data_IF_662205402710
#
_entry.id   IF_662205402710
#
_cell.length_a   1.000
_cell.length_b   1.000
_cell.length_c   1.000
_cell.angle_alpha   90.00
_cell.angle_beta   90.00
_cell.angle_gamma   90.00
#
_symmetry.space_group_name_H-M   'P 1'
#
loop_
_entity.id
_entity.type
_entity.pdbx_description
1 polymer ?
#
# COMPACT_ATOMS: atom_id res chain seq x y z
N UNK A 1 29.72 38.69 31.80
CA UNK A 1 28.18 37.66 32.25
C UNK A 1 27.51 39.06 30.88
N UNK A 2 26.71 38.72 30.51
CA UNK A 2 25.66 37.68 30.43
C UNK A 2 26.28 36.63 29.09
N UNK A 3 25.42 35.70 29.14
CA UNK A 3 24.44 34.43 28.33
C UNK A 3 23.51 34.65 27.24
N UNK A 4 23.53 33.94 26.14
CA UNK A 4 22.17 34.19 25.28
C UNK A 4 22.63 32.65 24.34
N UNK A 5 21.87 31.71 25.11
CA UNK A 5 20.99 30.63 24.79
C UNK A 5 19.94 30.36 24.43
N UNK A 6 20.02 29.23 22.65
CA UNK A 6 19.52 28.76 22.81
C UNK A 6 17.67 29.49 22.87
N UNK A 7 17.10 28.60 21.33
CA UNK A 7 15.95 28.17 20.74
C UNK A 7 16.46 27.44 19.88
N UNK A 8 16.60 26.18 19.52
CA UNK A 8 16.26 25.12 18.42
C UNK A 8 14.99 24.75 18.68
N UNK A 9 13.90 25.04 18.02
CA UNK A 9 12.32 24.70 18.24
C UNK A 9 12.85 23.08 17.10
N UNK A 10 12.42 22.35 17.66
CA UNK A 10 12.37 20.59 17.68
C UNK A 10 10.48 20.94 17.30
N UNK A 11 10.16 20.82 15.92
CA UNK A 11 8.73 20.86 15.91
C UNK A 11 8.47 19.63 15.86
N UNK A 12 7.96 18.36 16.70
CA UNK A 12 7.95 17.78 17.39
C UNK A 12 6.67 16.84 16.26
N UNK A 13 7.13 15.98 14.99
CA UNK A 13 6.34 15.48 14.20
C UNK A 13 5.53 14.30 15.20
N UNK A 14 4.55 14.27 15.38
CA UNK A 14 3.43 13.36 16.01
C UNK A 14 2.51 13.13 15.00
N UNK A 15 2.64 11.53 14.79
CA UNK A 15 1.83 10.91 13.96
C UNK A 15 0.46 10.78 14.10
N UNK A 16 -0.86 11.29 13.63
CA UNK A 16 -1.85 10.36 13.96
C UNK A 16 -2.28 9.06 14.32
N UNK A 17 -2.74 8.58 16.01
CA UNK A 17 -3.15 7.45 16.03
C UNK A 17 -4.74 7.07 15.32
N UNK A 18 -4.22 6.18 14.56
CA UNK A 18 -5.82 5.45 14.16
C UNK A 18 -5.91 4.70 14.94
N UNK A 19 -6.92 4.74 15.59
CA UNK A 19 -7.85 3.37 15.97
C UNK A 19 -8.87 2.50 15.29
N UNK A 20 -8.69 1.51 14.91
CA UNK A 20 -9.61 0.59 14.12
C UNK A 20 -9.89 -0.36 14.75
N UNK A 21 -11.47 -0.74 14.78
CA UNK A 21 -11.71 -1.75 16.02
C UNK A 21 -13.48 -1.86 15.28
N UNK A 22 -12.80 -3.33 14.59
CA UNK A 22 -13.68 -4.33 14.27
C UNK A 22 -14.47 -5.42 15.18
N UNK A 23 -15.63 -5.16 15.76
CA UNK A 23 -16.20 -6.17 16.21
C UNK A 23 -17.59 -7.27 15.44
N UNK A 24 -16.85 -8.22 15.49
CA UNK A 24 -17.59 -9.17 14.22
C UNK A 24 -18.62 -10.29 14.96
N UNK A 25 -19.65 -10.16 14.62
CA UNK A 25 -20.58 -11.13 15.54
C UNK A 25 -20.90 -12.30 14.63
N UNK A 26 -20.69 -13.41 15.36
CA UNK A 26 -20.44 -15.16 14.88
C UNK A 26 -21.87 -15.43 14.65
N UNK A 27 -22.52 -16.01 13.79
CA UNK A 27 -23.96 -16.32 13.01
C UNK A 27 -24.18 -17.67 13.03
N UNK A 28 -24.03 -18.80 13.56
CA UNK A 28 -23.64 -20.39 13.78
C UNK A 28 -24.76 -20.73 12.38
N UNK A 29 -24.88 -21.83 11.54
CA UNK A 29 -25.57 -22.62 11.02
C UNK A 29 -25.02 -23.53 10.80
N UNK A 30 -26.36 -25.02 10.92
CA UNK A 30 -25.48 -26.47 11.14
C UNK A 30 -26.88 -27.24 10.27
N UNK A 31 -26.31 -27.92 9.20
CA UNK A 31 -26.56 -29.21 8.85
C UNK A 31 -26.25 -29.48 7.39
N UNK A 32 -26.22 -30.83 6.60
CA UNK A 32 -26.15 -32.37 6.78
C UNK A 32 -25.91 -33.19 5.82
N UNK A 33 -24.98 -33.91 6.12
CA UNK A 33 -24.62 -34.74 4.65
C UNK A 33 -25.85 -35.41 4.32
N UNK A 34 -25.88 -36.43 3.22
CA UNK A 34 -25.13 -37.83 3.00
C UNK A 34 -24.26 -37.88 1.48
N UNK A 35 -23.50 -38.83 1.59
CA UNK A 35 -22.88 -39.35 0.80
C UNK A 35 -23.37 -41.02 0.05
N UNK A 36 -22.94 -41.84 -0.61
CA UNK A 36 -21.92 -41.50 -2.28
C UNK A 36 -22.60 -42.11 -3.44
N UNK A 37 -21.77 -42.25 -4.30
CA UNK A 37 -21.94 -43.12 -5.89
C UNK A 37 -20.72 -43.06 -6.53
N UNK A 38 -19.74 -43.88 -7.09
CA UNK A 38 -18.69 -44.39 -7.80
C UNK A 38 -18.43 -44.34 -8.90
N UNK A 39 -17.81 -43.86 -9.94
CA UNK A 39 -17.47 -44.53 -10.91
C UNK A 39 -16.14 -43.68 -11.61
N UNK A 40 -15.08 -44.16 -12.08
CA UNK A 40 -13.53 -43.55 -12.45
C UNK A 40 -13.32 -45.08 -13.80
N UNK A 41 -12.54 -44.82 -14.60
CA UNK A 41 -11.68 -43.87 -15.20
C UNK A 41 -11.81 -43.70 -17.34
N UNK A 42 -11.79 -42.10 -17.78
CA UNK A 42 -11.08 -42.13 -19.08
C UNK A 42 -10.46 -41.02 -19.17
N UNK A 43 -9.14 -41.66 -19.35
CA UNK A 43 -7.87 -40.50 -19.11
C UNK A 43 -8.02 -39.82 -20.53
N UNK A 44 -7.62 -38.43 -20.73
CA UNK A 44 -7.46 -37.89 -21.71
C UNK A 44 -6.65 -36.35 -21.36
N UNK A 45 -5.30 -37.05 -21.33
CA UNK A 45 -4.14 -36.06 -21.17
C UNK A 45 -4.32 -34.58 -21.34
N UNK A 46 -4.69 -33.50 -20.91
CA UNK A 46 -4.81 -31.99 -21.07
C UNK A 46 -3.60 -31.90 -20.37
N UNK A 47 -2.93 -31.29 -21.30
CA UNK A 47 -1.09 -30.69 -20.80
C UNK A 47 -1.56 -29.65 -20.22
N UNK A 48 -1.48 -29.30 -18.85
CA UNK A 48 -2.40 -27.89 -17.67
C UNK A 48 -0.60 -26.72 -18.78
N UNK A 49 -1.54 -25.92 -19.44
CA UNK A 49 -0.92 -24.62 -20.19
C UNK A 49 -0.93 -24.21 -18.98
N UNK A 50 0.64 -23.28 -18.76
CA UNK A 50 0.47 -22.43 -18.03
C UNK A 50 0.45 -22.21 -16.78
N UNK A 51 0.84 -22.70 -15.92
CA UNK A 51 1.07 -22.81 -14.14
C UNK A 51 1.52 -20.85 -13.98
N UNK A 52 0.63 -20.01 -13.59
CA UNK A 52 1.21 -18.46 -13.34
C UNK A 52 2.08 -18.81 -12.56
N UNK A 53 3.53 -18.29 -13.20
CA UNK A 53 4.74 -18.77 -11.89
C UNK A 53 4.55 -16.83 -10.66
N UNK A 54 3.05 -16.94 -10.27
CA UNK A 54 2.95 -16.12 -9.44
C UNK A 54 3.02 -16.60 -7.79
N UNK A 55 4.16 -15.81 -7.47
CA UNK A 55 4.98 -15.99 -5.93
C UNK A 55 3.71 -15.88 -5.27
N UNK A 56 3.64 -16.83 -4.23
CA UNK A 56 3.09 -16.37 -2.75
C UNK A 56 3.34 -15.36 -2.03
N UNK A 57 2.04 -14.86 -1.63
CA UNK A 57 2.47 -13.16 -0.53
C UNK A 57 3.49 -13.77 0.23
N UNK A 58 4.26 -12.93 0.34
CA UNK A 58 5.37 -12.76 1.15
C UNK A 58 5.20 -12.80 2.93
N UNK A 59 5.42 -13.42 3.80
CA UNK A 59 4.95 -13.72 5.04
C UNK A 59 5.95 -12.81 5.88
N UNK A 60 4.70 -11.75 6.64
CA UNK A 60 5.12 -10.47 7.26
C UNK A 60 5.04 -10.79 8.73
N UNK A 61 6.22 -11.31 9.83
CA UNK A 61 6.22 -11.09 10.76
C UNK A 61 7.05 -9.85 11.51
N UNK A 62 7.63 -9.78 11.13
CA UNK A 62 8.06 -8.70 11.78
C UNK A 62 9.19 -8.07 10.56
N UNK A 63 9.54 -6.49 10.41
CA UNK A 63 10.08 -5.26 9.69
C UNK A 63 11.39 -5.14 10.49
N UNK A 64 12.25 -5.29 9.94
CA UNK A 64 13.50 -4.99 10.46
C UNK A 64 14.61 -3.92 9.65
N UNK A 65 14.31 -3.76 8.97
CA UNK A 65 14.66 -2.49 7.95
C UNK A 65 13.60 -2.20 6.68
N UNK A 66 13.79 -1.09 6.34
CA UNK A 66 13.01 -0.50 5.36
C UNK A 66 13.23 -0.51 4.17
N UNK A 67 14.33 -1.16 3.79
CA UNK A 67 14.15 -2.26 2.68
C UNK A 67 13.39 -3.24 2.61
N UNK A 68 13.22 -4.05 3.65
CA UNK A 68 12.08 -5.17 3.96
C UNK A 68 11.12 -4.89 3.80
N UNK A 69 10.37 -3.44 4.15
CA UNK A 69 9.32 -3.19 4.40
C UNK A 69 9.18 -2.49 2.98
N UNK A 70 9.91 -1.75 2.12
CA UNK A 70 9.70 -1.72 0.84
C UNK A 70 9.43 -2.86 0.15
N UNK A 71 10.11 -3.77 -0.14
CA UNK A 71 10.03 -4.89 -0.71
C UNK A 71 9.30 -5.86 -0.67
N UNK A 72 8.22 -5.77 0.60
CA UNK A 72 7.28 -6.56 0.91
C UNK A 72 6.11 -6.29 0.66
N UNK A 73 5.94 -4.68 0.68
CA UNK A 73 4.63 -3.83 0.52
C UNK A 73 4.70 -3.93 -1.07
N UNK A 74 5.59 -3.54 -1.87
CA UNK A 74 5.85 -3.87 -2.96
C UNK A 74 5.14 -5.21 -4.09
N UNK A 75 5.90 -5.81 -3.24
CA UNK A 75 5.16 -7.53 -3.51
C UNK A 75 3.78 -7.41 -3.89
N UNK A 76 2.71 -7.07 -2.62
CA UNK A 76 1.34 -6.45 -2.71
C UNK A 76 0.69 -5.85 -3.54
N UNK A 77 1.50 -4.29 -3.89
CA UNK A 77 0.75 -3.67 -4.42
C UNK A 77 1.28 -3.75 -5.92
N UNK A 78 1.52 -4.48 -6.14
CA UNK A 78 2.23 -5.19 -7.87
C UNK A 78 0.54 -6.00 -7.69
N UNK A 79 0.41 -6.98 -7.20
CA UNK A 79 -0.56 -7.91 -6.56
C UNK A 79 -1.84 -6.98 -7.25
N UNK A 80 -2.32 -6.01 -5.67
CA UNK A 80 -3.50 -5.90 -6.03
C UNK A 80 -3.06 -4.73 -7.45
N UNK A 81 -2.63 -4.12 -8.10
CA UNK A 81 -2.78 -3.63 -9.08
C UNK A 81 -2.98 -3.70 -10.71
N UNK A 82 -2.74 -4.95 -10.42
CA UNK A 82 -2.92 -5.96 -11.70
C UNK A 82 -4.28 -6.55 -11.91
N UNK A 83 -5.00 -6.13 -10.83
CA UNK A 83 -6.08 -7.20 -10.55
C UNK A 83 -7.49 -5.55 -10.90
N UNK A 84 -6.62 -4.23 -10.50
CA UNK A 84 -7.77 -2.96 -10.83
C UNK A 84 -7.80 -3.02 -12.72
N UNK A 85 -6.27 -2.81 -12.66
CA UNK A 85 -6.29 -2.60 -13.96
C UNK A 85 -6.69 -3.42 -15.32
N UNK A 86 -7.75 -2.95 -15.45
CA UNK A 86 -8.02 -3.91 -16.57
C UNK A 86 -7.91 -3.14 -17.78
N UNK A 87 -6.28 -3.59 -18.28
CA UNK A 87 -6.30 -3.20 -19.81
C UNK A 87 -6.64 -3.19 -20.68
N UNK A 88 -7.54 -2.49 -21.19
CA UNK A 88 -8.16 -3.17 -23.16
C UNK A 88 -7.20 -3.09 -24.27
N UNK A 89 -6.17 -2.73 -23.84
CA UNK A 89 -4.65 -3.06 -25.00
C UNK A 89 -4.10 -4.60 -24.73
N UNK A 90 -4.77 -5.49 -24.17
CA UNK A 90 -4.14 -6.56 -23.67
C UNK A 90 -4.40 -7.55 -24.03
N UNK A 91 -3.46 -8.43 -25.32
CA UNK A 91 -3.83 -9.19 -26.00
C UNK A 91 -3.85 -10.83 -25.44
N UNK A 92 -3.70 -11.04 -23.79
CA UNK A 92 -3.98 -11.75 -22.83
C UNK A 92 -5.62 -11.36 -22.09
N UNK A 93 -5.56 -12.70 -21.66
CA UNK A 93 -6.95 -12.82 -21.28
C UNK A 93 -7.08 -11.72 -19.41
N UNK A 94 -7.61 -10.66 -19.60
CA UNK A 94 -7.74 -9.88 -17.95
C UNK A 94 -7.70 -10.87 -16.82
N UNK A 95 -6.93 -10.36 -16.05
CA UNK A 95 -6.38 -11.20 -14.83
C UNK A 95 -7.76 -11.25 -14.49
N UNK A 96 -8.21 -12.60 -14.02
CA UNK A 96 -9.41 -13.08 -12.95
C UNK A 96 -9.72 -11.98 -11.98
N UNK A 97 -10.70 -11.21 -11.58
CA UNK A 97 -10.99 -10.40 -10.63
C UNK A 97 -10.65 -11.01 -9.38
N UNK A 98 -10.40 -10.42 -8.44
CA UNK A 98 -9.93 -10.53 -7.12
C UNK A 98 -10.82 -11.11 -6.71
N UNK A 99 -11.75 -12.25 -6.01
CA UNK A 99 -12.69 -12.76 -5.16
C UNK A 99 -12.53 -12.66 -3.99
N UNK A 100 -13.94 -12.20 -3.25
CA UNK A 100 -13.79 -12.46 -2.12
C UNK A 100 -12.72 -12.72 -1.25
N UNK A 101 -12.65 -14.18 -1.24
CA UNK A 101 -12.11 -14.35 -0.23
C UNK A 101 -9.72 -13.61 -0.62
N UNK A 102 -9.73 -13.66 -1.51
CA UNK A 102 -8.33 -12.96 -1.96
C UNK A 102 -8.38 -11.89 -1.44
N UNK A 103 -9.30 -11.23 -1.82
CA UNK A 103 -9.24 -9.60 -0.91
C UNK A 103 -9.48 -9.88 0.56
N UNK A 104 -9.74 -10.30 1.45
CA UNK A 104 -9.93 -10.59 2.99
C UNK A 104 -8.23 -11.25 2.99
N UNK A 105 -7.59 -11.82 2.53
CA UNK A 105 -6.36 -12.49 2.10
C UNK A 105 -5.21 -10.91 2.44
N UNK A 106 -5.68 -9.92 1.38
CA UNK A 106 -4.68 -8.71 1.06
C UNK A 106 -5.09 -7.77 2.24
N UNK A 107 -6.51 -7.76 2.83
CA UNK A 107 -6.60 -6.81 4.07
C UNK A 107 -5.77 -7.59 5.05
N UNK A 108 -6.26 -8.94 5.39
CA UNK A 108 -5.22 -9.27 6.62
C UNK A 108 -4.04 -9.37 6.64
N UNK A 109 -3.20 -9.03 5.83
CA UNK A 109 -1.73 -8.89 5.17
C UNK A 109 -1.49 -7.53 5.62
N UNK A 110 -2.37 -6.89 5.20
CA UNK A 110 -1.76 -5.22 5.20
C UNK A 110 -2.22 -5.12 6.56
N UNK A 111 -2.80 -5.81 6.98
CA UNK A 111 -3.09 -5.26 8.78
C UNK A 111 -1.67 -6.24 9.62
N UNK A 112 -1.46 -6.97 9.07
CA UNK A 112 0.15 -7.40 9.47
C UNK A 112 1.62 -6.93 8.98
N UNK A 113 1.24 -6.44 8.30
CA UNK A 113 2.46 -5.70 7.86
C UNK A 113 2.63 -3.91 8.53
N UNK A 114 1.19 -3.85 8.63
CA UNK A 114 0.88 -1.99 9.59
C UNK A 114 1.65 -2.32 10.95
N UNK A 115 1.22 -3.77 11.44
CA UNK A 115 1.33 -3.99 13.01
C UNK A 115 3.46 -4.15 13.10
N UNK A 116 2.99 -4.83 11.93
CA UNK A 116 4.89 -5.31 12.25
C UNK A 116 5.86 -3.70 11.56
N UNK A 117 5.21 -3.05 11.05
CA UNK A 117 5.74 -1.54 9.99
C UNK A 117 5.87 -0.33 11.43
N UNK A 118 5.00 -0.30 12.16
CA UNK A 118 4.75 0.21 13.26
C UNK A 118 5.67 -0.22 14.57
N UNK A 119 5.50 -1.36 14.78
CA UNK A 119 6.72 -2.16 15.70
C UNK A 119 7.96 -1.88 15.33
N UNK A 120 8.70 -1.57 13.80
CA UNK A 120 9.74 -1.24 13.36
C UNK A 120 10.09 0.28 13.83
N UNK A 121 9.24 1.07 13.75
CA UNK A 121 8.96 2.16 13.70
C UNK A 121 9.89 2.86 15.17
N UNK A 122 8.83 2.09 16.30
CA UNK A 122 8.69 2.27 17.61
C UNK A 122 10.10 2.49 17.98
N UNK A 123 11.28 1.31 17.27
CA UNK A 123 12.40 1.12 17.44
C UNK A 123 13.69 2.15 16.98
N UNK A 124 13.26 2.18 15.85
CA UNK A 124 13.79 2.72 14.84
C UNK A 124 14.28 4.48 14.78
N UNK A 125 12.54 5.24 14.72
CA UNK A 125 12.33 6.13 14.84
C UNK A 125 13.14 7.16 15.58
N UNK A 126 13.84 7.24 16.66
CA UNK A 126 14.69 7.89 17.31
C UNK A 126 15.88 8.11 16.43
N UNK A 127 16.47 7.72 15.99
CA UNK A 127 17.94 7.25 14.93
C UNK A 127 17.89 7.74 13.46
N UNK A 128 16.36 8.11 13.04
CA UNK A 128 16.24 7.63 11.76
C UNK A 128 16.87 9.04 11.01
N UNK A 129 17.07 9.11 9.85
CA UNK A 129 17.24 10.07 9.23
C UNK A 129 16.50 11.37 8.20
N UNK A 130 16.56 12.45 7.81
CA UNK A 130 15.57 12.72 7.04
C UNK A 130 14.80 12.20 5.82
N UNK A 131 16.09 11.27 5.56
CA UNK A 131 15.73 10.62 4.04
C UNK A 131 14.67 9.46 4.17
N UNK A 132 15.22 8.20 5.42
CA UNK A 132 14.59 7.24 6.14
C UNK A 132 13.10 7.95 6.65
N UNK A 133 12.95 8.96 6.75
CA UNK A 133 11.65 9.57 7.49
C UNK A 133 11.05 9.48 6.11
N UNK A 134 11.47 10.54 5.14
CA UNK A 134 10.51 10.83 3.73
C UNK A 134 10.34 8.93 3.14
N UNK A 135 10.73 8.01 3.50
CA UNK A 135 10.74 6.91 2.61
C UNK A 135 9.58 6.42 3.38
N UNK A 136 9.66 6.25 5.23
CA UNK A 136 8.75 5.75 5.41
C UNK A 136 7.30 6.16 5.21
N UNK A 137 7.33 8.09 4.88
CA UNK A 137 5.89 8.21 4.48
C UNK A 137 5.64 7.72 2.77
N UNK A 138 6.72 7.62 2.01
CA UNK A 138 6.38 6.70 0.60
C UNK A 138 5.92 5.38 0.99
N UNK A 139 5.88 4.97 1.86
CA UNK A 139 5.57 3.08 2.63
C UNK A 139 4.41 3.51 3.32
N UNK A 140 4.07 4.12 3.78
CA UNK A 140 2.88 4.69 4.57
C UNK A 140 1.50 5.31 3.42
N UNK A 141 2.16 5.80 2.71
CA UNK A 141 0.93 6.42 1.32
C UNK A 141 0.61 4.98 0.83
N UNK A 142 1.58 4.28 0.19
CA UNK A 142 1.29 3.05 -0.29
C UNK A 142 0.75 1.62 -0.22
N UNK A 143 0.80 1.78 1.86
CA UNK A 143 -0.06 1.03 2.22
C UNK A 143 -1.34 1.43 2.33
N UNK A 144 -1.52 3.01 2.86
CA UNK A 144 -3.43 3.28 2.70
C UNK A 144 -3.85 2.80 1.53
N UNK A 145 -2.90 3.36 0.68
CA UNK A 145 -3.67 2.91 -1.09
C UNK A 145 -3.81 1.86 -1.44
N UNK A 146 -3.19 0.50 -0.84
CA UNK A 146 -3.29 -0.79 -0.71
C UNK A 146 -4.59 -1.01 0.16
N UNK A 147 -4.86 -0.79 1.41
CA UNK A 147 -6.00 -1.14 2.29
C UNK A 147 -7.14 -0.57 1.36
N UNK A 148 -7.49 0.95 0.49
CA UNK A 148 -8.42 1.23 0.01
C UNK A 148 -8.87 0.07 -1.37
N UNK A 149 -7.40 -0.18 -1.87
CA UNK A 149 -7.90 -1.10 -3.01
C UNK A 149 -8.29 -2.22 -2.69
N UNK A 150 -7.78 -2.91 -1.45
CA UNK A 150 -7.71 -3.96 -0.88
C UNK A 150 -9.52 -4.24 0.05
N UNK A 151 -10.19 -3.08 0.00
CA UNK A 151 -11.13 -2.97 0.60
C UNK A 151 -12.33 -3.34 -0.32
N UNK A 152 -13.57 -4.13 0.02
CA UNK A 152 -14.90 -4.19 -0.44
C UNK A 152 -15.52 -3.05 -0.45
N UNK A 153 -16.80 -3.10 -1.71
CA UNK A 153 -17.85 -1.90 -2.18
C UNK A 153 -17.44 -1.11 -2.83
N UNK A 154 -18.72 -0.49 -3.48
CA UNK A 154 -19.12 0.62 -4.26
C UNK A 154 -18.77 2.15 -3.30
N UNK A 155 -19.13 2.19 -2.16
CA UNK A 155 -18.57 3.66 -1.85
C UNK A 155 -17.45 3.80 -1.36
N UNK A 156 -16.73 4.50 -0.97
CA UNK A 156 -15.05 4.98 -0.49
C UNK A 156 -15.22 5.81 0.93
N UNK A 157 -16.31 6.62 1.08
CA UNK A 157 -16.65 7.40 2.11
C UNK A 157 -15.95 7.28 3.66
N UNK A 158 -16.00 5.63 3.86
CA UNK A 158 -15.65 5.54 5.38
C UNK A 158 -14.03 5.55 5.05
N UNK A 159 -13.37 5.97 4.23
CA UNK A 159 -11.81 5.85 4.06
C UNK A 159 -11.44 7.53 3.64
N UNK A 160 -12.33 8.41 4.17
CA UNK A 160 -11.73 10.00 3.99
C UNK A 160 -10.89 10.61 4.93
N UNK A 161 -10.39 10.05 6.06
CA UNK A 161 -8.97 10.29 6.65
C UNK A 161 -8.14 9.84 6.18
N UNK A 162 -8.14 8.43 5.73
CA UNK A 162 -6.97 7.70 4.90
C UNK A 162 -6.85 8.53 3.63
N UNK A 163 -7.47 9.09 2.61
CA UNK A 163 -7.65 9.69 1.35
C UNK A 163 -6.79 11.41 1.82
N UNK A 164 -7.25 11.83 3.15
CA UNK A 164 -6.54 12.92 3.43
C UNK A 164 -4.89 12.83 3.63
N UNK A 165 -5.00 11.86 4.67
CA UNK A 165 -3.56 11.08 5.42
C UNK A 165 -2.50 10.91 3.56
N UNK A 166 -3.14 10.27 2.93
CA UNK A 166 -2.16 10.35 1.55
C UNK A 166 -1.94 11.44 1.27
N UNK A 167 -2.44 11.75 1.13
CA UNK A 167 -2.60 13.95 0.28
C UNK A 167 -1.33 14.44 1.11
N UNK A 168 -1.64 14.79 2.78
CA UNK A 168 -0.58 15.25 3.44
C UNK A 168 0.86 14.44 3.29
N UNK A 169 0.86 13.09 3.20
CA UNK A 169 2.35 12.46 3.58
C UNK A 169 3.15 13.10 1.78
N UNK A 170 2.23 12.67 0.94
CA UNK A 170 2.64 13.23 -0.39
C UNK A 170 3.09 14.31 -0.72
N UNK A 171 2.47 15.51 0.13
CA UNK A 171 3.01 17.13 0.10
C UNK A 171 4.10 17.08 0.51
N UNK A 172 4.04 16.27 1.85
CA UNK A 172 5.70 16.28 2.57
C UNK A 172 6.41 15.64 2.22
N UNK A 173 6.51 14.82 1.21
CA UNK A 173 7.38 14.16 1.10
C UNK A 173 7.89 14.60 -0.53
N UNK A 174 6.64 15.26 -1.50
CA UNK A 174 7.51 16.36 -2.30
C UNK A 174 8.20 17.77 -2.16
N UNK A 175 7.63 17.83 -0.95
CA UNK A 175 8.34 18.72 -0.04
C UNK A 175 9.87 18.60 0.20
N UNK A 176 9.89 17.69 0.58
CA UNK A 176 11.61 17.12 1.36
C UNK A 176 12.36 17.10 -0.35
N UNK A 177 11.95 16.48 -1.31
CA UNK A 177 12.46 16.49 -2.61
C UNK A 177 12.92 17.63 -3.02
N UNK A 178 11.89 18.78 -2.74
CA UNK A 178 12.62 20.10 -3.45
C UNK A 178 13.65 21.21 -2.43
N UNK A 179 13.75 20.67 -1.23
CA UNK A 179 14.99 21.21 0.06
C UNK A 179 16.06 20.44 -0.90
N UNK A 180 16.66 19.77 -1.11
CA UNK A 180 17.45 18.85 -1.86
C UNK A 180 17.36 19.00 -3.32
N UNK A 181 18.05 19.71 -3.96
CA UNK A 181 18.26 20.18 -5.56
C UNK A 181 19.68 19.01 -5.91
N UNK A 182 20.44 18.85 -5.22
CA UNK A 182 21.95 19.02 -5.72
C UNK A 182 22.30 17.46 -5.33
N UNK A 183 21.27 15.99 -5.83
CA UNK A 183 21.87 15.02 -5.75
C UNK A 183 20.97 14.35 -7.13
N UNK A 184 20.51 14.50 -7.85
CA UNK A 184 20.15 14.11 -9.61
C UNK A 184 21.56 13.98 -10.64
N UNK A 185 22.84 13.12 -9.29
CA UNK A 185 23.45 12.40 -10.27
C UNK A 185 22.81 11.10 -10.43
N UNK A 186 22.17 11.01 -11.25
CA UNK A 186 21.26 9.33 -11.67
C UNK A 186 22.17 8.65 -12.43
N UNK A 187 23.37 7.95 -11.96
CA UNK A 187 23.60 6.37 -13.48
C UNK A 187 22.15 6.12 -13.71
N UNK A 188 21.99 5.85 -14.91
CA UNK A 188 20.77 4.99 -15.36
C UNK A 188 20.32 3.50 -14.77
N UNK A 189 21.34 3.00 -13.83
CA UNK A 189 21.74 1.44 -13.28
C UNK A 189 20.89 1.48 -11.67
N UNK A 190 20.24 0.43 -11.98
CA UNK A 190 19.99 -0.43 -11.20
C UNK A 190 19.29 0.69 -9.50
N UNK A 191 18.40 1.38 -9.95
CA UNK A 191 17.65 1.81 -8.70
C UNK A 191 15.49 1.61 -9.91
N UNK A 192 15.16 0.09 -10.19
CA UNK A 192 13.65 0.19 -10.08
C UNK A 192 13.38 0.24 -8.98
N UNK A 193 12.99 1.84 -8.86
CA UNK A 193 12.73 2.00 -7.05
C UNK A 193 10.83 1.53 -7.46
N UNK A 194 10.39 0.70 -6.80
CA UNK A 194 9.13 0.50 -7.20
C UNK A 194 8.03 0.87 -6.51
N UNK A 195 8.35 1.91 -5.66
CA UNK A 195 7.13 2.81 -4.84
C UNK A 195 7.25 3.95 -4.94
N UNK A 196 6.72 4.78 -5.45
CA UNK A 196 7.00 6.16 -5.16
C UNK A 196 5.31 6.91 -4.79
N UNK A 197 5.30 8.14 -4.37
CA UNK A 197 3.42 8.61 -4.06
C UNK A 197 2.54 8.87 -4.82
N UNK A 198 3.01 8.95 -6.00
CA UNK A 198 2.17 9.25 -7.57
C UNK A 198 1.07 8.19 -7.52
N UNK A 199 1.46 6.80 -7.38
CA UNK A 199 0.77 5.85 -7.57
C UNK A 199 -0.62 6.04 -6.42
N UNK A 200 -0.44 6.03 -5.08
CA UNK A 200 -1.39 6.64 -3.95
C UNK A 200 -2.12 7.91 -4.54
N UNK A 201 -1.99 8.97 -5.17
CA UNK A 201 -2.67 10.11 -5.55
C UNK A 201 -3.80 9.66 -6.43
N UNK A 202 -3.15 8.99 -7.45
CA UNK A 202 -4.20 8.64 -8.56
C UNK A 202 -5.41 7.78 -7.76
N UNK A 203 -5.14 7.27 -7.02
CA UNK A 203 -6.13 6.16 -6.20
C UNK A 203 -6.72 7.53 -5.28
N UNK A 204 -6.26 8.45 -4.30
CA UNK A 204 -6.95 9.61 -4.10
C UNK A 204 -7.79 9.85 -5.28
N UNK A 205 -7.09 10.29 -6.11
CA UNK A 205 -8.05 11.51 -7.25
C UNK A 205 -9.08 10.58 -8.07
N UNK A 206 -9.28 9.13 -7.82
CA UNK A 206 -10.02 8.10 -9.13
C UNK A 206 -11.36 7.79 -7.63
N UNK A 207 -10.95 8.01 -6.74
CA UNK A 207 -11.95 6.92 -5.65
C UNK A 207 -12.34 8.04 -4.49
N UNK A 208 -11.56 9.02 -4.27
CA UNK A 208 -12.27 10.25 -3.06
C UNK A 208 -13.20 10.73 -3.77
N UNK A 209 -14.88 11.31 -2.82
CA UNK A 209 -16.12 11.91 -3.39
C UNK A 209 -15.95 13.39 -2.66
N UNK A 210 -14.56 13.49 -2.02
CA UNK A 210 -14.72 14.74 -1.48
C UNK A 210 -13.96 15.59 -2.39
N UNK A 211 -14.59 16.69 -3.44
CA UNK A 211 -13.92 17.36 -4.07
C UNK A 211 -12.41 18.18 -3.78
N UNK A 212 -12.61 18.33 -2.77
CA UNK A 212 -11.47 19.27 -1.95
C UNK A 212 -10.52 18.46 -1.85
N UNK A 213 -10.33 17.30 -1.63
CA UNK A 213 -9.07 16.26 -1.21
C UNK A 213 -8.72 15.71 -2.48
N UNK A 214 -9.37 15.51 -3.58
CA UNK A 214 -9.55 15.16 -4.99
C UNK A 214 -8.81 16.01 -5.70
N UNK A 215 -8.91 17.46 -5.35
CA UNK A 215 -8.28 18.60 -5.96
C UNK A 215 -6.94 18.32 -5.52
N UNK A 216 -6.51 18.55 -4.10
CA UNK A 216 -5.23 18.79 -3.51
C UNK A 216 -4.56 17.30 -4.30
N UNK A 217 -5.11 16.00 -4.15
CA UNK A 217 -4.37 15.05 -5.08
C UNK A 217 -3.69 15.73 -6.33
N UNK A 218 -4.43 16.06 -7.24
CA UNK A 218 -4.66 16.48 -8.81
C UNK A 218 -3.42 17.29 -8.61
N UNK A 219 -3.31 18.40 -7.52
CA UNK A 219 -2.11 19.27 -7.79
C UNK A 219 -1.03 18.85 -7.31
N UNK A 220 -0.68 17.94 -6.73
CA UNK A 220 0.58 17.04 -5.83
C UNK A 220 1.13 16.54 -7.55
N UNK A 221 -0.13 15.62 -8.56
CA UNK A 221 0.18 14.93 -9.03
C UNK A 221 1.38 15.85 -9.96
N UNK A 222 0.63 17.07 -10.84
CA UNK A 222 0.88 17.82 -11.45
C UNK A 222 1.68 18.33 -10.91
N UNK A 223 2.55 19.18 -9.98
CA UNK A 223 3.91 19.36 -9.33
C UNK A 223 4.99 17.92 -9.08
N UNK A 224 4.34 16.93 -9.30
CA UNK A 224 5.50 16.07 -9.28
C UNK A 224 5.62 15.06 -10.61
N UNK A 225 4.47 15.46 -11.64
CA UNK A 225 5.63 15.58 -12.88
C UNK A 225 6.88 15.67 -13.11
N UNK A 226 7.69 15.09 -13.95
CA UNK A 226 9.18 15.84 -14.16
C UNK A 226 8.56 16.29 -15.49
N UNK A 227 8.95 17.92 -15.86
CA UNK A 227 9.25 18.08 -17.40
C UNK A 227 9.91 17.77 -17.66
#
# INVERSE_FOLDING_TARGET
>A
MPTATRNLYNAGAKLPKLRTGYQTTISKSSSSSPSPSTSTPSKQLAIPMGTSRELPMPIVTRITSLGQAQATLQHCATKLSRSWQSNPGRSSPPPSPIDAYGRRHFQQWLEQWEQAFTAYLSFAMPSMKTEDITQCRVLKANHLSCTILASQGSSFDKFDSEFQAIVELAGAVLQSRRQKPNSRSQSPEAFSEILDVREPLYVVAARCDRASTRAQAMELIRRGSPR
#
